data_IF_775038846698
#
_entry.id   IF_775038846698
#
_cell.length_a   1.000
_cell.length_b   1.000
_cell.length_c   1.000
_cell.angle_alpha   90.00
_cell.angle_beta   90.00
_cell.angle_gamma   90.00
#
_symmetry.space_group_name_H-M   'P 1'
#
loop_
_entity.id
_entity.type
_entity.pdbx_description
1 polymer ?
#
# COMPACT_ATOMS: atom_id res chain seq x y z
N UNK A 1 14.73 -40.81 8.97
CA UNK A 1 14.52 -40.03 7.73
C UNK A 1 15.15 -40.96 6.94
N UNK A 2 16.50 -41.28 6.84
CA UNK A 2 16.87 -41.87 5.94
C UNK A 2 16.92 -43.23 5.68
N UNK A 3 16.10 -43.76 6.86
CA UNK A 3 15.19 -45.56 6.28
C UNK A 3 13.69 -45.13 5.58
N UNK A 4 13.05 -44.13 5.98
CA UNK A 4 12.25 -44.34 5.23
C UNK A 4 11.85 -43.25 4.05
N UNK A 5 12.80 -42.50 3.44
CA UNK A 5 13.35 -41.97 2.09
C UNK A 5 13.87 -43.04 1.59
N UNK A 6 14.87 -44.16 1.99
CA UNK A 6 14.63 -45.15 1.12
C UNK A 6 13.65 -46.37 0.69
N UNK A 7 12.85 -45.87 1.67
CA UNK A 7 11.37 -47.25 1.14
C UNK A 7 10.69 -46.42 0.01
N UNK A 8 10.15 -44.97 1.09
CA UNK A 8 9.36 -44.28 -0.36
C UNK A 8 10.29 -43.25 -0.66
N UNK A 9 11.18 -43.06 -1.93
CA UNK A 9 11.70 -41.89 -2.28
C UNK A 9 10.93 -40.56 -3.03
N UNK A 10 9.91 -40.98 -2.86
CA UNK A 10 8.93 -39.97 -3.79
C UNK A 10 8.37 -39.39 -2.35
N UNK A 11 8.42 -39.76 -0.71
CA UNK A 11 7.60 -39.39 0.10
C UNK A 11 7.73 -37.81 0.38
N UNK A 12 9.06 -36.84 -0.32
CA UNK A 12 8.18 -35.52 -0.43
C UNK A 12 8.23 -34.80 -1.85
N UNK A 13 8.30 -35.56 -3.12
CA UNK A 13 7.71 -35.00 -4.14
C UNK A 13 6.84 -34.55 -3.72
N UNK A 14 6.46 -33.17 -3.98
CA UNK A 14 5.33 -32.37 -4.58
C UNK A 14 4.45 -32.58 -5.46
N UNK A 15 3.10 -33.39 -5.36
CA UNK A 15 2.52 -33.83 -6.34
C UNK A 15 1.53 -33.09 -7.14
N UNK A 16 2.05 -32.28 -8.23
CA UNK A 16 1.29 -31.04 -8.48
C UNK A 16 0.05 -30.53 -8.52
N UNK A 17 -1.19 -32.20 -8.96
CA UNK A 17 -1.96 -32.02 -8.74
C UNK A 17 -2.99 -31.91 -7.74
N UNK A 18 -1.96 -32.64 -6.77
CA UNK A 18 -2.59 -32.01 -5.21
C UNK A 18 -2.40 -30.50 -5.08
N UNK A 19 -1.17 -29.34 -5.36
CA UNK A 19 -0.79 -28.25 -5.00
C UNK A 19 -2.01 -27.60 -5.69
N UNK A 20 -2.40 -27.96 -7.08
CA UNK A 20 -3.61 -27.83 -7.88
C UNK A 20 -4.91 -27.29 -7.07
N UNK A 21 -5.17 -28.96 -6.41
CA UNK A 21 -6.41 -28.83 -6.01
C UNK A 21 -6.49 -28.04 -4.54
N UNK A 22 -5.44 -27.96 -3.43
CA UNK A 22 -5.41 -27.41 -2.04
C UNK A 22 -5.37 -25.69 -2.73
N UNK A 23 -4.78 -25.46 -4.15
CA UNK A 23 -4.57 -24.00 -4.44
C UNK A 23 -5.69 -23.38 -4.95
N UNK A 24 -7.06 -24.44 -5.22
CA UNK A 24 -8.53 -24.42 -5.97
C UNK A 24 -10.13 -24.41 -4.97
N UNK A 25 -8.79 -24.94 -3.48
CA UNK A 25 -9.97 -24.89 -2.26
C UNK A 25 -10.24 -23.55 -1.53
N UNK A 26 -9.01 -22.77 -2.01
CA UNK A 26 -9.13 -21.33 -1.46
C UNK A 26 -8.60 -20.56 -2.54
N UNK A 27 -9.19 -20.33 -3.60
CA UNK A 27 -8.61 -19.01 -4.81
C UNK A 27 -8.56 -17.69 -3.97
N UNK A 28 -7.34 -17.53 -4.15
CA UNK A 28 -6.81 -16.20 -3.13
C UNK A 28 -7.40 -15.18 -4.22
N UNK A 29 -7.65 -14.22 -3.60
CA UNK A 29 -8.27 -12.92 -5.45
C UNK A 29 -7.77 -12.34 -5.71
N UNK A 30 -6.94 -12.27 -6.91
CA UNK A 30 -5.83 -11.23 -7.02
C UNK A 30 -7.14 -9.58 -6.58
N UNK A 31 -8.01 -9.38 -6.63
CA UNK A 31 -8.57 -8.33 -6.09
C UNK A 31 -8.70 -8.02 -4.31
N UNK A 32 -8.14 -8.98 -3.96
CA UNK A 32 -7.97 -9.18 -2.26
C UNK A 32 -6.43 -8.95 -1.96
N UNK A 33 -5.60 -9.42 -2.49
CA UNK A 33 -4.11 -8.61 -2.56
C UNK A 33 -3.24 -8.07 -3.80
N UNK A 34 -3.97 -6.79 -4.45
CA UNK A 34 -3.70 -6.02 -5.22
C UNK A 34 -1.71 -5.61 -5.62
N UNK A 35 -1.13 -5.48 -6.72
CA UNK A 35 0.13 -5.66 -6.85
C UNK A 35 -0.17 -3.67 -6.36
N UNK A 36 -0.70 -2.97 -6.38
CA UNK A 36 -0.24 -1.76 -6.30
C UNK A 36 -1.66 -0.74 -5.43
N UNK A 37 -1.13 -0.03 -4.61
CA UNK A 37 -1.61 0.87 -3.94
C UNK A 37 -1.99 2.09 -4.49
N UNK A 38 -3.17 2.82 -5.17
CA UNK A 38 -3.54 3.99 -5.49
C UNK A 38 -4.20 4.68 -3.92
N UNK A 39 -2.73 5.96 -3.48
CA UNK A 39 -2.68 6.96 -3.20
C UNK A 39 -3.68 8.27 -3.99
N UNK A 40 -4.01 8.92 -2.79
CA UNK A 40 -4.22 10.41 -3.18
C UNK A 40 -2.95 11.44 -2.54
N UNK A 41 -2.34 12.22 -3.49
CA UNK A 41 -0.99 13.12 -2.76
C UNK A 41 -2.12 14.48 -2.33
N UNK A 42 -1.41 14.86 -0.88
CA UNK A 42 -1.56 16.20 -0.64
C UNK A 42 -1.74 17.12 -1.55
N UNK A 43 -1.43 17.13 -3.05
CA UNK A 43 -1.46 18.05 -4.00
C UNK A 43 -2.60 17.80 -5.16
N UNK A 44 -3.72 16.81 -4.34
CA UNK A 44 -4.44 16.08 -5.38
C UNK A 44 -3.89 14.92 -6.57
N UNK A 45 -3.24 14.73 -6.31
CA UNK A 45 -2.54 13.91 -7.74
C UNK A 45 -2.62 12.47 -7.36
N UNK A 46 -2.82 11.56 -7.94
CA UNK A 46 -2.97 10.06 -7.72
C UNK A 46 -1.24 9.89 -7.70
N UNK A 47 -1.25 8.98 -6.84
CA UNK A 47 0.23 8.39 -6.69
C UNK A 47 0.17 6.88 -6.72
N UNK A 48 0.77 6.28 -7.70
CA UNK A 48 0.45 4.87 -7.58
C UNK A 48 1.92 4.08 -7.06
N UNK A 49 1.28 2.92 -5.99
CA UNK A 49 2.51 2.91 -5.14
C UNK A 49 2.74 0.88 -5.09
N UNK A 50 3.72 0.49 -5.61
CA UNK A 50 3.90 -0.85 -5.69
C UNK A 50 3.64 -1.34 -4.68
N UNK A 51 3.03 -2.60 -4.35
CA UNK A 51 2.77 -3.37 -3.52
C UNK A 51 3.87 -4.35 -3.76
N UNK A 52 4.06 -5.45 -2.26
CA UNK A 52 4.35 -6.84 -2.27
C UNK A 52 4.59 -7.58 -0.66
N UNK A 53 4.01 -8.44 -0.90
CA UNK A 53 4.25 -9.28 0.18
C UNK A 53 4.68 -10.51 0.88
N UNK A 54 5.08 -10.29 2.00
CA UNK A 54 5.73 -11.60 2.84
C UNK A 54 4.80 -12.38 3.48
N UNK A 55 4.97 -13.18 3.96
CA UNK A 55 4.41 -14.36 4.73
C UNK A 55 5.39 -15.09 5.78
N UNK A 56 6.29 -14.44 6.57
CA UNK A 56 7.09 -14.72 7.42
C UNK A 56 6.86 -14.27 8.48
N UNK A 57 6.20 -15.14 9.89
CA UNK A 57 6.31 -14.00 11.01
C UNK A 57 8.03 -13.42 11.96
N UNK A 58 8.67 -14.61 11.10
CA UNK A 58 9.90 -13.93 11.65
C UNK A 58 10.47 -12.73 11.01
N UNK A 59 10.42 -12.58 10.06
CA UNK A 59 10.54 -11.12 9.32
C UNK A 59 10.23 -10.11 9.31
N UNK A 60 10.91 -8.99 10.00
CA UNK A 60 10.51 -7.79 10.45
C UNK A 60 9.32 -7.22 9.48
N UNK A 61 9.72 -7.52 7.73
CA UNK A 61 8.26 -6.60 6.90
C UNK A 61 7.74 -8.08 6.31
N UNK A 62 6.78 -8.85 7.56
CA UNK A 62 5.76 -9.55 7.40
C UNK A 62 4.41 -8.67 7.27
N UNK A 63 3.35 -9.37 6.31
CA UNK A 63 2.39 -8.28 5.56
C UNK A 63 2.71 -7.94 4.14
N UNK A 64 2.25 -6.55 4.43
CA UNK A 64 2.21 -5.63 3.19
C UNK A 64 3.58 -4.96 3.70
N UNK A 65 4.27 -4.67 2.31
CA UNK A 65 4.83 -3.68 1.97
C UNK A 65 5.03 -2.64 0.68
N UNK A 66 4.46 -1.57 1.29
CA UNK A 66 4.31 -0.79 0.50
C UNK A 66 6.10 0.05 -0.36
N UNK A 67 6.01 0.22 -1.25
CA UNK A 67 7.21 0.27 -1.82
C UNK A 67 6.81 1.91 -2.44
N UNK A 68 7.66 3.17 -1.35
CA UNK A 68 7.26 4.09 -1.53
C UNK A 68 8.61 5.28 -2.46
N UNK A 69 8.77 5.51 -3.61
CA UNK A 69 9.15 6.89 -4.06
C UNK A 69 9.91 7.80 -3.36
N UNK A 70 11.19 7.88 -3.27
CA UNK A 70 11.29 9.01 -2.08
C UNK A 70 10.58 10.45 -2.50
N UNK A 71 10.52 10.94 -4.09
CA UNK A 71 10.12 11.81 -4.19
C UNK A 71 8.83 11.94 -4.31
N UNK A 72 8.11 11.06 -3.90
CA UNK A 72 6.50 10.57 -3.35
C UNK A 72 6.08 10.80 -1.86
N UNK A 73 7.55 10.36 -0.77
CA UNK A 73 7.20 10.82 0.73
C UNK A 73 6.44 11.81 1.04
N UNK A 74 6.71 13.15 0.90
CA UNK A 74 6.72 14.16 1.79
C UNK A 74 4.66 14.65 1.18
N UNK A 75 4.22 13.70 -0.18
CA UNK A 75 3.20 14.06 -0.56
C UNK A 75 1.81 12.90 0.07
N UNK A 76 2.28 11.97 0.80
CA UNK A 76 1.46 11.20 1.63
C UNK A 76 0.96 11.03 2.61
N UNK A 77 -0.36 11.15 2.76
CA UNK A 77 -0.68 10.96 4.30
C UNK A 77 -0.72 9.62 5.56
N UNK A 78 -0.66 9.34 6.30
CA UNK A 78 -0.60 7.76 7.02
C UNK A 78 -2.05 7.61 6.73
N UNK A 79 -3.22 8.18 7.12
CA UNK A 79 -4.57 8.23 7.19
C UNK A 79 -4.65 6.59 6.01
N UNK A 80 -4.57 7.23 5.00
CA UNK A 80 -5.31 6.19 3.65
C UNK A 80 -4.38 4.82 3.78
N UNK A 81 -3.49 4.55 4.73
CA UNK A 81 -3.04 3.30 4.43
C UNK A 81 -3.35 2.51 6.08
N UNK A 82 -4.42 3.57 6.65
CA UNK A 82 -5.26 2.26 7.94
C UNK A 82 -5.47 1.43 7.64
N UNK A 83 -6.46 1.16 6.43
CA UNK A 83 -7.31 0.48 5.79
C UNK A 83 -6.34 -1.31 5.38
N UNK A 84 -5.34 -1.13 5.34
CA UNK A 84 -4.30 -2.30 5.14
C UNK A 84 -4.81 -3.04 3.29
N UNK A 85 -4.61 -3.91 2.81
CA UNK A 85 -5.69 -4.62 1.88
C UNK A 85 -6.55 -5.46 1.87
N UNK A 86 -7.92 -5.52 0.96
CA UNK A 86 -8.79 -6.31 1.13
C UNK A 86 -8.99 -7.28 2.27
N UNK A 87 -7.83 -8.21 1.48
CA UNK A 87 -7.41 -9.82 2.12
C UNK A 87 -7.41 -9.95 3.40
N UNK A 88 -6.76 -8.67 4.10
CA UNK A 88 -6.43 -8.46 5.48
C UNK A 88 -7.53 -7.58 6.33
N UNK A 89 -8.74 -7.67 6.13
CA UNK A 89 -9.24 -6.33 6.21
C UNK A 89 -10.11 -7.38 7.14
N UNK A 90 -10.61 -8.38 7.47
CA UNK A 90 -11.23 -8.80 8.86
C UNK A 90 -10.19 -9.10 9.74
N UNK A 91 -9.12 -9.83 9.14
CA UNK A 91 -8.04 -10.07 10.49
C UNK A 91 -7.60 -8.20 10.66
N UNK A 92 -8.25 -7.43 10.08
CA UNK A 92 -7.57 -6.07 10.77
C UNK A 92 -8.64 -5.87 11.90
N UNK A 93 -9.82 -6.03 11.26
CA UNK A 93 -11.14 -5.79 11.82
C UNK A 93 -11.17 -6.05 13.17
N UNK A 94 -10.69 -7.69 13.69
CA UNK A 94 -10.93 -8.42 14.35
C UNK A 94 -9.46 -8.27 15.50
N UNK A 95 -8.63 -7.77 14.86
CA UNK A 95 -7.13 -7.40 15.72
C UNK A 95 -7.80 -5.85 16.02
N UNK A 96 -8.62 -4.74 15.48
CA UNK A 96 -9.03 -3.82 16.10
C UNK A 96 -9.62 -3.77 17.69
N UNK A 97 -10.38 -4.76 17.30
CA UNK A 97 -11.38 -5.50 18.42
C UNK A 97 -10.51 -5.89 19.45
N UNK A 98 -10.06 -6.62 19.35
CA UNK A 98 -8.88 -7.54 20.50
C UNK A 98 -8.05 -6.46 21.15
N UNK A 99 -7.23 -5.70 20.29
CA UNK A 99 -6.51 -4.32 20.89
C UNK A 99 -7.11 -3.56 22.01
N UNK A 100 -8.47 -3.43 21.80
CA UNK A 100 -9.35 -2.21 22.54
C UNK A 100 -8.71 -2.70 24.22
N UNK A 101 -9.16 -1.42 25.18
CA UNK A 101 -9.28 -1.91 26.79
C UNK A 101 -10.48 -2.66 26.51
N UNK A 102 -10.02 -3.38 27.70
CA UNK A 102 -11.19 -4.44 28.11
C UNK A 102 -12.45 -3.46 28.06
N UNK A 103 -12.58 -2.51 28.75
CA UNK A 103 -13.99 -1.56 29.26
C UNK A 103 -14.39 -1.21 27.86
N UNK A 104 -13.73 -1.05 26.83
CA UNK A 104 -14.58 -1.24 25.96
C UNK A 104 -14.55 -2.44 24.94
N UNK A 105 -13.54 -3.64 24.53
CA UNK A 105 -13.71 -4.59 24.51
C UNK A 105 -15.16 -5.38 24.43
N UNK A 106 -15.63 -5.13 25.89
CA UNK A 106 -17.01 -5.52 26.50
C UNK A 106 -18.37 -5.52 25.47
N UNK A 107 -18.25 -3.99 24.74
CA UNK A 107 -19.05 -4.16 24.13
C UNK A 107 -18.92 -4.60 22.60
N UNK A 108 -17.99 -5.29 21.84
CA UNK A 108 -18.09 -6.07 21.56
C UNK A 108 -18.08 -7.59 21.24
N UNK A 109 -18.73 -8.22 21.97
CA UNK A 109 -18.60 -9.58 22.42
C UNK A 109 -19.67 -10.24 22.02
N UNK A 110 -19.88 -11.31 21.39
CA UNK A 110 -18.58 -11.89 20.77
C UNK A 110 -17.91 -11.18 19.45
N UNK A 111 -16.72 -10.56 19.37
CA UNK A 111 -15.91 -10.50 18.82
C UNK A 111 -15.92 -11.09 17.15
N UNK A 112 -15.88 -12.29 17.11
CA UNK A 112 -16.17 -12.53 15.96
C UNK A 112 -17.18 -12.02 15.03
N UNK A 113 -18.31 -12.15 15.77
CA UNK A 113 -19.82 -12.06 15.19
C UNK A 113 -19.98 -10.37 14.97
N UNK A 114 -19.59 -9.40 15.87
CA UNK A 114 -19.44 -8.72 15.93
C UNK A 114 -18.40 -7.55 14.79
N UNK A 115 -17.32 -8.10 14.58
CA UNK A 115 -16.90 -8.11 13.36
C UNK A 115 -17.21 -8.32 11.65
N UNK A 116 -17.80 -9.85 11.96
CA UNK A 116 -18.83 -9.77 10.46
C UNK A 116 -19.76 -8.83 10.35
N UNK A 117 -20.21 -8.29 11.42
CA UNK A 117 -21.31 -7.15 11.37
C UNK A 117 -20.56 -5.67 10.71
N UNK A 118 -19.77 -5.62 11.52
CA UNK A 118 -18.68 -4.22 11.17
C UNK A 118 -18.77 -4.30 9.43
N UNK A 119 -17.91 -5.43 9.09
CA UNK A 119 -17.31 -6.01 7.61
C UNK A 119 -18.51 -5.85 6.92
N UNK A 120 -19.64 -6.20 7.20
CA UNK A 120 -21.13 -6.29 5.85
C UNK A 120 -21.44 -4.70 6.02
N UNK A 121 -21.51 -3.74 7.35
CA UNK A 121 -21.41 -2.59 7.04
C UNK A 121 -20.46 -1.49 6.25
N UNK A 122 -19.28 -2.20 6.09
CA UNK A 122 -18.31 -1.28 5.51
C UNK A 122 -18.91 -1.79 4.10
N UNK A 123 -18.57 -2.91 3.60
CA UNK A 123 -18.83 -3.43 2.25
C UNK A 123 -20.05 -2.82 1.70
N UNK A 124 -21.10 -2.76 2.38
CA UNK A 124 -22.28 -2.11 2.16
C UNK A 124 -22.20 -0.85 1.74
N UNK A 125 -21.06 0.00 1.82
CA UNK A 125 -21.17 1.36 2.19
C UNK A 125 -20.04 1.98 1.17
N UNK A 126 -18.78 0.94 1.56
CA UNK A 126 -17.68 1.06 0.45
C UNK A 126 -17.78 0.35 -0.29
N UNK A 127 -18.20 -0.16 -1.46
CA UNK A 127 -18.13 -1.15 -2.10
C UNK A 127 -16.86 -1.32 -3.26
N UNK A 128 -15.97 0.02 -3.11
CA UNK A 128 -14.55 -0.22 -3.75
C UNK A 128 -13.99 0.28 -2.55
N UNK A 129 -12.88 -0.73 -1.95
CA UNK A 129 -12.08 -0.48 -1.07
C UNK A 129 -11.08 0.61 -1.36
N UNK A 130 -10.39 1.32 -0.01
CA UNK A 130 -9.10 2.27 -0.07
C UNK A 130 -7.85 1.15 -0.78
N UNK A 131 -7.19 1.67 -1.61
CA UNK A 131 -6.26 1.55 -2.41
C UNK A 131 -6.63 0.67 -3.68
N UNK A 132 -7.57 0.27 -3.96
CA UNK A 132 -8.10 -0.28 -5.22
C UNK A 132 -8.20 0.85 -6.19
N UNK A 133 -8.68 2.08 -5.60
CA UNK A 133 -8.80 3.12 -6.51
C UNK A 133 -8.45 4.61 -5.66
N UNK A 134 -7.97 5.79 -5.96
CA UNK A 134 -7.69 7.03 -5.92
C UNK A 134 -8.62 7.29 -4.99
N UNK A 135 -9.74 7.23 -4.80
CA UNK A 135 -11.01 8.16 -4.33
C UNK A 135 -12.21 7.18 -4.11
N UNK A 136 -13.41 7.37 -3.48
CA UNK A 136 -14.86 7.22 -2.82
C UNK A 136 -15.34 6.99 -4.16
N UNK A 137 -15.23 7.67 -5.17
CA UNK A 137 -15.81 7.21 -6.30
C UNK A 137 -16.78 8.87 -6.49
N UNK A 138 -16.85 9.23 -5.41
CA UNK A 138 -17.14 10.62 -5.69
C UNK A 138 -16.15 12.33 -5.44
N UNK A 139 -14.56 11.41 -5.55
CA UNK A 139 -13.61 12.25 -6.34
C UNK A 139 -13.10 12.63 -4.66
N UNK A 140 -13.50 12.58 -3.41
CA UNK A 140 -12.78 12.54 -2.10
C UNK A 140 -12.22 11.94 -2.05
N UNK A 141 -11.38 12.07 -1.41
CA UNK A 141 -9.94 11.42 -0.13
C UNK A 141 -11.11 10.08 0.44
N UNK A 142 -10.28 9.27 0.55
CA UNK A 142 -11.36 7.82 1.36
C UNK A 142 -10.70 8.25 3.30
N UNK A 143 -11.77 8.38 3.64
CA UNK A 143 -11.92 8.67 5.49
C UNK A 143 -11.32 7.63 5.54
N UNK A 144 -10.50 7.87 6.70
CA UNK A 144 -9.36 6.49 7.53
C UNK A 144 -10.06 5.17 8.00
N UNK A 145 -9.73 4.22 8.39
CA UNK A 145 -10.12 2.98 8.99
C UNK A 145 -10.49 3.16 10.24
N UNK A 146 -9.93 3.97 11.08
CA UNK A 146 -10.06 4.54 12.87
C UNK A 146 -12.17 5.26 12.65
N UNK A 147 -11.90 5.95 12.03
CA UNK A 147 -13.42 6.96 11.89
C UNK A 147 -14.51 5.79 11.03
N UNK A 148 -14.32 4.89 10.31
CA UNK A 148 -15.00 4.10 9.66
C UNK A 148 -15.72 3.26 10.23
N UNK A 149 -14.56 2.46 11.19
CA UNK A 149 -14.77 1.42 12.20
C UNK A 149 -15.67 2.00 13.59
N UNK A 150 -15.67 3.01 13.72
CA UNK A 150 -16.24 3.40 14.81
C UNK A 150 -17.30 3.93 14.40
N UNK A 151 -17.70 4.81 13.38
CA UNK A 151 -19.48 4.66 12.88
C UNK A 151 -19.98 3.34 12.55
N UNK A 152 -19.18 2.29 12.35
CA UNK A 152 -19.80 1.43 12.32
C UNK A 152 -19.90 0.34 13.16
N UNK A 153 -19.17 0.76 14.49
CA UNK A 153 -19.44 0.16 15.73
C UNK A 153 -20.61 0.49 16.05
N UNK A 154 -20.92 1.54 16.06
CA UNK A 154 -22.07 2.79 16.64
C UNK A 154 -23.42 1.98 16.04
N UNK A 155 -23.32 2.19 14.38
CA UNK A 155 -24.57 1.74 13.66
C UNK A 155 -24.55 0.15 14.15
N UNK A 156 -24.16 -0.55 14.04
CA UNK A 156 -24.18 -2.23 14.23
C UNK A 156 -24.34 -3.18 15.79
N UNK A 157 -23.88 -2.52 16.55
CA UNK A 157 -23.82 -2.73 18.03
C UNK A 157 -23.96 -1.49 18.90
N UNK A 158 -24.15 -0.39 18.72
CA UNK A 158 -24.16 0.83 19.89
C UNK A 158 -23.06 1.04 20.74
N UNK A 159 -21.73 0.58 19.79
CA UNK A 159 -20.89 0.68 21.29
C UNK A 159 -20.38 2.37 20.81
N UNK A 160 -19.69 2.82 22.42
CA UNK A 160 -19.31 4.03 22.70
C UNK A 160 -18.08 4.18 22.37
N UNK A 161 -17.55 4.09 21.12
CA UNK A 161 -15.69 4.44 20.95
C UNK A 161 -15.48 5.76 19.61
N UNK A 162 -14.46 6.27 20.49
CA UNK A 162 -13.82 7.46 19.55
C UNK A 162 -12.79 6.87 18.43
N UNK A 163 -12.84 7.79 17.48
CA UNK A 163 -11.93 7.18 16.83
C UNK A 163 -10.35 7.12 17.47
N UNK A 164 -10.15 8.38 17.93
CA UNK A 164 -8.48 8.43 18.30
C UNK A 164 -7.98 7.63 19.55
N UNK A 165 -9.42 6.54 19.79
CA UNK A 165 -8.48 5.24 20.35
C UNK A 165 -8.19 4.09 19.71
N UNK A 166 -8.10 4.43 18.50
CA UNK A 166 -8.10 3.45 17.86
C UNK A 166 -6.23 3.58 16.76
N UNK A 167 -6.18 4.89 17.25
CA UNK A 167 -4.44 5.32 16.77
C UNK A 167 -3.40 5.19 18.16
N UNK A 168 -2.43 5.55 17.59
CA UNK A 168 -1.15 5.56 18.48
C UNK A 168 -0.86 4.01 18.82
N UNK A 169 -0.50 4.28 20.65
CA UNK A 169 -0.31 2.77 20.94
C UNK A 169 -1.26 1.66 20.65
N UNK A 170 -2.72 1.90 20.38
CA UNK A 170 -3.09 1.02 20.46
C UNK A 170 -3.12 -0.04 19.02
N UNK A 171 -2.98 1.09 17.81
CA UNK A 171 -2.21 0.91 16.76
C UNK A 171 -1.32 -0.30 16.69
N UNK A 172 -0.19 0.62 17.38
CA UNK A 172 1.47 -0.40 18.03
C UNK A 172 1.22 -1.57 18.23
N UNK A 173 0.13 -1.66 18.68
CA UNK A 173 -0.77 -2.85 19.80
C UNK A 173 -1.04 -4.59 18.58
N UNK A 174 -1.46 -3.77 17.51
CA UNK A 174 -1.86 -5.04 16.16
C UNK A 174 -0.90 -5.36 16.08
N UNK A 175 -1.11 -6.95 15.67
CA UNK A 175 -0.30 -8.16 15.14
C UNK A 175 0.85 -7.09 13.95
N UNK A 176 2.02 -7.70 13.26
CA UNK A 176 2.29 -6.82 12.66
C UNK A 176 2.87 -6.94 11.65
N UNK A 177 1.82 -8.17 10.97
CA UNK A 177 1.63 -8.16 9.40
C UNK A 177 0.19 -7.45 9.26
N UNK A 178 -0.43 -7.21 10.54
CA UNK A 178 -1.63 -6.39 9.86
C UNK A 178 -1.28 -4.68 9.97
N UNK A 179 0.23 -4.07 10.25
CA UNK A 179 0.36 -3.17 10.08
C UNK A 179 1.21 -3.30 8.69
N UNK A 180 0.72 -2.15 7.47
CA UNK A 180 2.10 -2.03 6.55
C UNK A 180 3.16 -1.52 6.57
N UNK A 181 4.26 -2.06 5.60
CA UNK A 181 5.62 -1.81 5.75
C UNK A 181 6.07 -0.51 4.85
N UNK A 182 6.80 0.61 4.73
CA UNK A 182 6.83 0.82 4.04
C UNK A 182 8.26 1.07 4.09
N UNK A 183 8.66 0.71 2.61
CA UNK A 183 10.11 0.83 1.99
C UNK A 183 10.46 2.33 1.14
N UNK A 184 11.28 3.05 1.76
CA UNK A 184 11.71 4.03 1.32
C UNK A 184 12.95 3.71 -0.21
N UNK A 185 12.49 4.27 -1.20
CA UNK A 185 13.23 3.74 -2.21
C UNK A 185 13.45 5.03 -3.36
N UNK A 186 14.87 5.08 -3.69
CA UNK A 186 15.24 5.83 -5.09
C UNK A 186 15.93 5.50 -5.96
N UNK A 187 15.14 5.84 -7.29
CA UNK A 187 15.41 5.37 -8.29
C UNK A 187 17.03 5.97 -8.83
N UNK A 188 17.77 5.25 -9.23
CA UNK A 188 19.08 5.42 -9.16
C UNK A 188 19.01 5.83 -10.66
N UNK A 189 20.50 6.47 -11.51
CA UNK A 189 20.55 7.14 -12.69
C UNK A 189 20.57 5.28 -13.53
N UNK A 190 20.21 4.94 -14.47
CA UNK A 190 20.45 3.90 -15.94
C UNK A 190 21.83 4.55 -16.28
N UNK A 191 22.30 2.74 -16.06
CA UNK A 191 23.88 2.37 -16.95
C UNK A 191 23.92 3.36 -18.28
N UNK A 192 25.40 3.87 -18.29
CA UNK A 192 25.32 4.55 -19.76
C UNK A 192 25.75 3.67 -20.65
N UNK A 193 25.62 2.39 -20.74
CA UNK A 193 26.44 1.17 -21.47
C UNK A 193 25.08 0.43 -21.99
N UNK A 194 23.41 0.87 -21.76
CA UNK A 194 22.47 0.47 -22.41
C UNK A 194 22.28 0.60 -23.77
N UNK A 195 23.49 0.40 -24.85
CA UNK A 195 23.22 0.36 -26.66
C UNK A 195 21.69 -0.65 -26.70
N UNK A 196 20.74 0.00 -27.07
CA UNK A 196 19.55 -0.56 -28.10
C UNK A 196 18.59 -0.45 -26.80
N UNK A 197 18.64 -0.13 -25.18
CA UNK A 197 17.63 -0.09 -24.17
C UNK A 197 16.26 1.60 -24.25
N UNK A 198 15.97 1.53 -24.95
CA UNK A 198 15.80 3.30 -24.89
C UNK A 198 14.48 3.58 -23.61
N UNK A 199 14.24 2.85 -22.39
CA UNK A 199 14.05 2.57 -21.53
C UNK A 199 14.17 2.27 -20.49
N UNK A 200 15.59 1.75 -20.15
CA UNK A 200 16.17 1.01 -18.97
C UNK A 200 15.82 1.83 -17.84
N UNK A 201 14.85 1.47 -16.97
CA UNK A 201 15.07 2.07 -15.51
C UNK A 201 16.24 1.84 -14.62
N UNK A 202 17.12 2.67 -13.90
CA UNK A 202 18.24 2.47 -13.27
C UNK A 202 17.89 1.25 -11.83
N UNK A 203 18.75 0.87 -11.25
CA UNK A 203 18.49 0.13 -10.05
C UNK A 203 17.78 0.50 -9.26
N UNK A 204 16.93 0.24 -8.36
CA UNK A 204 16.22 1.12 -6.86
C UNK A 204 17.10 0.78 -5.80
N UNK A 205 17.56 1.58 -5.35
CA UNK A 205 18.26 1.63 -4.05
C UNK A 205 17.10 1.73 -2.48
N UNK A 206 17.00 0.77 -2.04
CA UNK A 206 16.37 0.85 -0.77
C UNK A 206 17.15 1.74 0.13
N UNK A 207 16.40 2.84 0.93
CA UNK A 207 16.85 4.06 1.82
C UNK A 207 16.94 3.46 3.34
N UNK A 208 15.34 3.22 3.38
CA UNK A 208 15.25 2.57 4.44
C UNK A 208 13.80 2.05 4.54
N UNK A 209 13.29 1.35 5.73
CA UNK A 209 11.98 0.84 6.09
C UNK A 209 11.72 1.18 7.43
N UNK A 210 9.87 0.58 7.49
CA UNK A 210 9.20 0.84 8.84
C UNK A 210 8.37 0.58 8.90
N UNK A 211 7.37 0.53 10.02
CA UNK A 211 5.62 0.57 9.90
C UNK A 211 5.47 1.93 10.41
N UNK A 212 6.36 3.11 10.44
CA UNK A 212 5.45 4.71 10.86
C UNK A 212 6.22 5.31 9.52
N UNK A 213 4.83 5.53 8.74
CA UNK A 213 5.28 6.38 7.34
C UNK A 213 5.41 7.69 7.91
N UNK A 214 5.38 8.17 9.44
CA UNK A 214 4.94 9.54 9.52
C UNK A 214 6.81 9.71 10.75
N UNK A 215 6.94 8.74 10.98
CA UNK A 215 8.80 8.36 11.10
C UNK A 215 9.47 8.33 10.18
N UNK A 216 9.17 7.51 8.74
CA UNK A 216 9.93 7.77 7.75
C UNK A 216 10.12 8.98 7.18
N UNK A 217 9.06 9.89 7.61
CA UNK A 217 8.99 11.18 6.72
C UNK A 217 9.67 12.43 7.26
N UNK A 218 9.93 11.78 8.58
CA UNK A 218 10.95 12.95 9.66
C UNK A 218 12.58 12.62 8.86
N UNK A 219 12.70 11.21 9.06
CA UNK A 219 13.52 10.90 8.80
C UNK A 219 14.38 11.15 7.71
N UNK A 220 13.76 11.42 6.74
CA UNK A 220 14.17 11.25 4.51
C UNK A 220 13.51 12.77 4.32
N UNK A 221 13.26 13.69 5.38
CA UNK A 221 12.43 15.34 5.64
C UNK A 221 12.93 16.01 3.82
N UNK A 222 14.52 16.26 5.00
CA UNK A 222 15.30 16.81 4.08
C UNK A 222 16.10 15.90 1.91
N UNK A 223 15.61 15.03 2.42
CA UNK A 223 15.96 13.85 1.16
C UNK A 223 14.73 14.07 0.06
N UNK A 224 13.71 13.65 0.77
CA UNK A 224 12.45 13.83 0.00
C UNK A 224 12.36 15.30 -0.76
N UNK A 225 12.62 16.82 0.09
CA UNK A 225 12.66 17.84 -0.19
C UNK A 225 13.93 17.99 -1.64
N UNK A 226 14.90 17.80 -1.35
CA UNK A 226 15.73 18.13 -2.53
C UNK A 226 15.04 17.05 -3.69
N UNK A 227 14.98 15.84 -3.87
CA UNK A 227 14.31 15.01 -4.91
C UNK A 227 13.19 15.54 -5.42
N UNK A 228 12.57 16.04 -4.72
CA UNK A 228 10.98 16.78 -5.35
C UNK A 228 11.75 17.96 -6.04
N UNK A 229 12.51 19.05 -5.38
CA UNK A 229 12.90 20.44 -6.18
C UNK A 229 13.63 19.71 -7.42
N UNK A 230 14.96 18.69 -7.23
CA UNK A 230 15.06 18.33 -8.77
C UNK A 230 14.22 17.78 -9.54
N UNK A 231 13.55 16.94 -9.68
CA UNK A 231 12.22 16.67 -10.56
C UNK A 231 11.03 17.83 -11.16
N UNK A 232 11.27 18.90 -10.01
CA UNK A 232 10.64 20.05 -10.60
C UNK A 232 11.22 20.79 -11.79
N UNK A 233 12.25 20.69 -10.95
CA UNK A 233 13.62 22.02 -12.40
C UNK A 233 13.74 20.87 -13.50
N UNK A 234 13.81 19.42 -13.32
CA UNK A 234 13.93 18.81 -14.45
C UNK A 234 12.72 18.66 -15.41
N UNK A 235 11.31 18.63 -14.64
CA UNK A 235 10.65 18.57 -15.82
C UNK A 235 10.25 20.45 -16.43
N UNK A 236 10.66 21.75 -15.63
CA UNK A 236 10.92 22.53 -16.10
C UNK A 236 11.70 22.89 -17.34
N UNK A 237 12.65 22.27 -17.29
CA UNK A 237 14.06 21.91 -18.56
C UNK A 237 13.15 21.46 -19.67
N UNK A 238 12.56 20.19 -19.37
CA UNK A 238 11.90 19.18 -20.41
C UNK A 238 10.89 20.13 -21.10
N UNK A 239 9.96 20.97 -20.10
CA UNK A 239 8.69 22.04 -21.03
C UNK A 239 9.85 22.88 -21.47
N UNK A 240 11.00 23.42 -21.26
CA UNK A 240 11.35 24.45 -21.63
C UNK A 240 11.83 24.45 -23.34
N UNK A 241 13.07 23.09 -23.18
CA UNK A 241 13.23 22.04 -24.55
C UNK A 241 12.15 22.40 -25.48
N UNK A 242 11.00 21.43 -24.92
CA UNK A 242 9.84 21.48 -26.01
C UNK A 242 9.35 22.28 -26.74
N UNK A 243 9.43 23.61 -25.43
CA UNK A 243 8.65 24.52 -25.63
C UNK A 243 9.90 25.09 -27.46
N UNK A 244 11.32 25.26 -26.92
CA UNK A 244 12.15 25.92 -27.75
C UNK A 244 12.04 24.79 -29.09
N UNK A 245 11.71 23.87 -29.47
CA UNK A 245 11.67 22.78 -30.69
C UNK A 245 10.49 23.01 -30.99
N UNK A 246 8.80 23.49 -30.48
CA UNK A 246 7.99 23.55 -31.53
C UNK A 246 8.38 24.90 -31.73
N UNK A 247 9.02 26.07 -31.07
CA UNK A 247 9.17 27.12 -32.26
C UNK A 247 10.12 27.16 -33.20
N UNK A 248 11.47 26.43 -33.08
CA UNK A 248 12.43 25.73 -34.18
C UNK A 248 11.19 24.97 -35.26
N UNK A 249 10.39 24.29 -34.93
CA UNK A 249 9.66 23.72 -36.24
C UNK A 249 8.76 25.05 -36.57
N UNK A 250 8.23 25.73 -36.29
CA UNK A 250 7.25 26.74 -36.93
C UNK A 250 8.22 27.74 -37.21
N UNK A 251 9.37 28.17 -37.30
CA UNK A 251 10.44 29.09 -37.92
C UNK A 251 10.67 28.27 -39.22
N UNK A 252 11.37 27.15 -39.31
CA UNK A 252 11.54 26.22 -40.86
C UNK A 252 10.03 25.99 -41.09
N UNK A 253 8.65 25.72 -40.40
CA UNK A 253 7.66 25.51 -41.70
C UNK A 253 7.23 26.91 -42.41
N UNK A 254 7.55 28.30 -41.57
CA UNK A 254 7.11 29.39 -42.36
C UNK A 254 8.50 30.01 -43.52
N UNK A 255 9.70 29.21 -43.42
CA UNK A 255 10.57 29.40 -44.10
C UNK A 255 10.61 27.98 -45.09
N UNK A 256 10.48 27.60 -45.37
CA UNK A 256 10.21 26.61 -46.56
C UNK A 256 8.56 26.69 -47.32
N UNK A 257 7.42 27.80 -46.80
CA UNK A 257 6.46 28.26 -47.37
C UNK A 257 6.93 29.53 -48.21
N UNK A 258 7.79 29.61 -48.59
CA UNK A 258 8.21 31.36 -49.71
C UNK A 258 8.90 30.44 -50.68
#
# INVERSE_FOLDING_TARGET
WKREHGEHPHLLDFDPDKVERLSSAESVSLADYPDHWHALGTDGQPIDLRLSYIYDPHDPADGVTVHVPLKALSRLTPEQFTWNVPGLLDELIVGLIKSLPKSLRVQFVPAPDTARKIRAWIDDRYPALPGTGTSDGQGHAWPDLPHVFTQAAIDTVGAQIHPEVLTGELWEKLPAYLRMTFSIEQQLPAPRNTRGRRHARGPVKVLGSGKSLTALQRQFAEQAEASARRMVEHKAEQAASQGKLVEQANLLHKAGAT
#
